data_IF_111646635251
#
_entry.id   IF_111646635251
#
_cell.length_a   1.000
_cell.length_b   1.000
_cell.length_c   1.000
_cell.angle_alpha   90.00
_cell.angle_beta   90.00
_cell.angle_gamma   90.00
#
_symmetry.space_group_name_H-M   'P 1'
#
loop_
_entity.id
_entity.type
_entity.pdbx_description
1 polymer ?
#
# COMPACT_ATOMS: atom_id res chain seq x y z
N UNK A 1 11.80 34.58 -15.86
CA UNK A 1 10.88 33.78 -14.77
C UNK A 1 11.43 32.28 -15.12
N UNK A 2 11.96 31.85 -14.01
CA UNK A 2 12.27 30.11 -13.98
C UNK A 2 10.57 29.27 -14.31
N UNK A 3 11.15 28.25 -15.67
CA UNK A 3 10.12 27.78 -15.52
C UNK A 3 9.55 26.50 -14.58
N UNK A 4 8.46 26.38 -14.62
CA UNK A 4 7.59 25.79 -13.59
C UNK A 4 7.64 24.37 -14.14
N UNK A 5 7.60 23.44 -13.27
CA UNK A 5 7.99 22.13 -13.83
C UNK A 5 7.15 21.47 -14.48
N UNK A 6 5.81 21.72 -14.68
CA UNK A 6 5.02 21.03 -15.67
C UNK A 6 4.97 21.89 -17.52
N UNK A 7 5.08 23.22 -16.99
CA UNK A 7 5.47 23.89 -18.35
C UNK A 7 6.89 23.65 -19.23
N UNK A 8 8.06 23.46 -18.15
CA UNK A 8 9.21 22.92 -18.88
C UNK A 8 9.25 20.82 -19.46
N UNK A 9 8.12 20.81 -19.25
CA UNK A 9 7.82 19.26 -19.49
C UNK A 9 6.96 19.72 -20.85
N UNK A 10 6.26 20.56 -20.89
CA UNK A 10 5.41 20.59 -21.75
C UNK A 10 6.39 21.34 -23.24
N UNK A 11 7.11 22.15 -22.95
CA UNK A 11 8.03 22.24 -24.12
C UNK A 11 8.89 21.62 -24.56
N UNK A 12 9.71 20.71 -23.40
CA UNK A 12 10.69 19.56 -24.27
C UNK A 12 9.53 18.26 -24.66
N UNK A 13 8.11 18.21 -24.76
CA UNK A 13 7.77 17.18 -25.14
C UNK A 13 7.74 16.90 -26.53
N UNK A 14 8.18 15.72 -27.13
CA UNK A 14 8.43 16.06 -29.05
C UNK A 14 6.86 14.91 -29.37
N UNK A 15 6.29 14.11 -28.83
CA UNK A 15 4.93 13.73 -28.95
C UNK A 15 4.16 13.43 -27.66
N UNK A 16 2.68 13.30 -27.98
CA UNK A 16 2.01 13.33 -26.95
C UNK A 16 1.02 12.06 -26.82
N UNK A 17 1.37 11.28 -25.53
CA UNK A 17 0.50 10.07 -25.65
C UNK A 17 -0.34 10.08 -24.15
N UNK A 18 -1.11 9.09 -23.93
CA UNK A 18 -2.00 8.98 -22.86
C UNK A 18 -0.95 9.02 -21.47
N UNK A 19 -0.33 8.61 -21.74
CA UNK A 19 0.55 8.42 -20.34
C UNK A 19 1.01 9.67 -19.97
N UNK A 20 1.72 10.64 -21.14
CA UNK A 20 2.03 12.44 -20.52
C UNK A 20 0.89 12.57 -20.08
N UNK A 21 -0.29 12.52 -19.82
CA UNK A 21 -1.32 13.17 -19.03
C UNK A 21 -0.97 13.27 -17.70
N UNK A 22 -0.49 11.98 -17.55
CA UNK A 22 -0.41 11.56 -15.77
C UNK A 22 1.41 11.82 -15.58
N UNK A 23 2.00 12.15 -16.38
CA UNK A 23 3.38 13.07 -16.10
C UNK A 23 3.15 14.19 -16.62
N UNK A 24 2.72 14.77 -16.37
CA UNK A 24 2.61 16.17 -16.95
C UNK A 24 1.72 16.98 -15.34
N UNK A 25 0.56 15.84 -14.73
CA UNK A 25 0.28 16.09 -13.56
C UNK A 25 1.40 16.21 -12.51
N UNK A 26 2.01 14.68 -12.34
CA UNK A 26 2.60 14.57 -11.55
C UNK A 26 3.99 15.94 -11.24
N UNK A 27 4.54 16.15 -11.98
CA UNK A 27 5.11 17.69 -12.29
C UNK A 27 4.72 18.86 -11.85
N UNK A 28 3.48 19.22 -12.31
CA UNK A 28 2.56 20.36 -11.95
C UNK A 28 3.19 19.75 -9.93
N UNK A 29 2.61 18.78 -9.82
CA UNK A 29 2.57 18.30 -7.97
C UNK A 29 3.74 18.07 -7.36
N UNK A 30 4.77 18.44 -7.96
CA UNK A 30 6.35 18.06 -7.79
C UNK A 30 6.07 18.33 -6.30
N UNK A 31 5.95 19.48 -5.90
CA UNK A 31 6.42 20.34 -4.51
C UNK A 31 5.13 20.11 -3.55
N UNK A 32 4.20 18.98 -3.68
CA UNK A 32 3.28 18.35 -2.92
C UNK A 32 3.41 16.52 -2.89
N UNK A 33 4.30 15.89 -2.03
CA UNK A 33 4.55 14.77 -1.91
C UNK A 33 3.11 13.77 -1.66
N UNK A 34 2.11 14.32 -0.77
CA UNK A 34 1.19 13.80 -0.20
C UNK A 34 0.33 13.86 -1.22
N UNK A 35 -0.18 14.49 -2.20
CA UNK A 35 -0.76 14.35 -3.60
C UNK A 35 -0.65 13.29 -4.87
N UNK A 36 0.71 13.64 -4.68
CA UNK A 36 2.00 12.96 -5.81
C UNK A 36 1.41 11.13 -5.16
N UNK A 37 1.14 10.92 -3.92
CA UNK A 37 1.57 9.21 -2.99
C UNK A 37 0.08 9.35 -3.58
N UNK A 38 -0.95 9.95 -3.42
CA UNK A 38 -2.56 9.64 -3.44
C UNK A 38 -2.51 9.46 -5.31
N UNK A 39 -2.53 10.11 -5.93
CA UNK A 39 -2.24 10.15 -7.19
C UNK A 39 -1.46 8.82 -8.00
N UNK A 40 -0.52 8.29 -7.37
CA UNK A 40 0.29 7.14 -7.65
C UNK A 40 -0.75 5.75 -7.92
N UNK A 41 -1.81 6.18 -6.63
CA UNK A 41 -2.48 4.57 -7.08
C UNK A 41 -3.38 4.48 -8.15
N UNK A 42 -3.86 5.57 -8.62
CA UNK A 42 -4.84 5.52 -9.83
C UNK A 42 -3.87 5.50 -11.44
N UNK A 43 -2.85 6.10 -11.16
CA UNK A 43 -1.74 5.91 -12.26
C UNK A 43 -1.27 4.55 -12.66
N UNK A 44 -1.28 4.15 -14.26
CA UNK A 44 -0.22 2.94 -14.70
C UNK A 44 1.30 2.81 -14.17
N UNK A 45 1.64 1.89 -14.20
CA UNK A 45 2.69 1.53 -13.43
C UNK A 45 3.93 2.37 -14.53
N UNK A 46 4.29 2.30 -15.58
CA UNK A 46 4.87 3.22 -16.24
C UNK A 46 5.12 5.02 -16.04
N UNK A 47 3.69 5.26 -15.35
CA UNK A 47 4.29 7.03 -14.61
C UNK A 47 4.30 6.94 -13.29
N UNK A 48 4.79 6.08 -12.40
CA UNK A 48 4.90 5.57 -11.31
C UNK A 48 6.31 6.25 -11.28
N UNK A 49 7.33 6.23 -11.89
CA UNK A 49 8.83 6.64 -11.41
C UNK A 49 8.66 8.22 -11.63
N UNK A 50 7.82 9.35 -11.98
CA UNK A 50 7.22 10.28 -12.16
C UNK A 50 6.53 10.94 -10.85
N UNK A 51 5.90 9.81 -10.64
CA UNK A 51 4.84 9.84 -9.13
C UNK A 51 5.49 9.83 -7.75
N UNK A 52 6.51 8.38 -8.11
CA UNK A 52 6.80 7.99 -6.90
C UNK A 52 8.08 8.68 -6.43
N UNK A 53 8.99 9.71 -7.26
CA UNK A 53 10.36 10.12 -7.14
C UNK A 53 10.61 10.77 -5.80
N UNK A 54 11.39 10.80 -5.31
CA UNK A 54 11.18 11.38 -3.94
C UNK A 54 10.34 11.24 -2.47
N UNK A 55 9.28 10.35 -3.14
CA UNK A 55 8.12 10.03 -2.08
C UNK A 55 8.19 8.56 -1.47
N UNK A 56 9.16 7.93 -2.06
CA UNK A 56 9.27 6.25 -1.29
C UNK A 56 9.87 6.62 -0.12
N UNK A 57 10.04 6.51 0.94
CA UNK A 57 10.78 6.39 2.18
C UNK A 57 11.78 5.60 2.27
N UNK A 58 12.93 5.62 2.58
CA UNK A 58 14.30 4.38 2.35
C UNK A 58 13.62 3.22 3.14
N UNK A 59 12.61 3.20 4.21
CA UNK A 59 12.71 2.17 4.95
C UNK A 59 11.46 1.36 4.12
N UNK A 60 11.36 1.76 2.99
CA UNK A 60 9.99 0.69 2.37
C UNK A 60 10.59 -0.76 1.70
N UNK A 61 11.63 -0.86 2.25
CA UNK A 61 12.17 -2.20 1.50
C UNK A 61 12.16 -3.01 3.10
N UNK A 62 13.07 -2.36 4.09
CA UNK A 62 12.75 -3.18 5.38
C UNK A 62 10.93 -3.40 5.85
N UNK A 63 10.45 -2.42 5.59
CA UNK A 63 9.06 -2.85 5.54
C UNK A 63 8.47 -4.06 5.14
N UNK A 64 8.62 -3.91 3.53
CA UNK A 64 8.42 -5.39 2.80
C UNK A 64 9.04 -6.81 3.08
N UNK A 65 10.43 -6.61 3.67
CA UNK A 65 11.11 -8.03 4.27
C UNK A 65 10.46 -7.91 6.06
N UNK A 66 9.70 -7.11 6.09
CA UNK A 66 9.15 -7.15 7.72
C UNK A 66 8.16 -7.77 7.61
N UNK A 67 7.03 -7.71 6.15
CA UNK A 67 5.85 -8.37 6.04
C UNK A 67 6.23 -9.79 5.66
N UNK A 68 7.10 -10.02 4.79
CA UNK A 68 7.62 -11.27 4.48
C UNK A 68 8.32 -12.28 5.74
N UNK A 69 9.00 -11.60 6.51
CA UNK A 69 9.05 -11.86 7.85
C UNK A 69 8.00 -12.32 8.85
N UNK A 70 6.87 -11.34 9.11
CA UNK A 70 5.60 -11.66 9.66
C UNK A 70 4.81 -12.90 9.19
N UNK A 71 4.63 -13.31 7.94
CA UNK A 71 4.31 -14.29 7.24
C UNK A 71 4.75 -15.80 7.42
N UNK A 72 5.73 -15.42 7.44
CA UNK A 72 6.95 -16.74 7.39
C UNK A 72 7.48 -17.14 8.48
N UNK A 73 7.99 -16.36 9.73
CA UNK A 73 7.98 -17.18 11.22
C UNK A 73 7.15 -17.73 11.94
N UNK A 74 5.96 -17.94 11.70
CA UNK A 74 5.30 -18.50 12.26
C UNK A 74 5.04 -19.93 11.76
N UNK A 75 5.21 -20.46 10.10
CA UNK A 75 5.88 -21.44 9.36
C UNK A 75 6.78 -22.13 9.91
N UNK A 76 7.58 -21.39 9.98
CA UNK A 76 9.13 -21.96 10.17
C UNK A 76 9.31 -22.19 11.78
N UNK A 77 8.54 -21.33 12.61
CA UNK A 77 8.71 -21.77 14.13
C UNK A 77 7.69 -23.30 14.53
N UNK A 78 6.39 -23.02 13.88
CA UNK A 78 5.75 -25.00 13.36
C UNK A 78 6.72 -25.82 13.29
N UNK A 79 7.91 -25.35 11.87
CA UNK A 79 8.41 -26.74 11.45
C UNK A 79 9.61 -26.94 12.66
N UNK A 80 10.28 -25.90 13.44
CA UNK A 80 10.52 -26.79 14.10
C UNK A 80 10.38 -27.60 15.25
N UNK A 81 8.91 -27.28 15.55
CA UNK A 81 8.76 -27.94 16.42
C UNK A 81 8.11 -29.32 15.77
N UNK A 82 7.85 -29.80 14.50
CA UNK A 82 7.22 -30.37 14.05
C UNK A 82 8.83 -32.02 13.73
N UNK A 83 9.66 -31.14 13.50
CA UNK A 83 11.13 -31.95 14.01
C UNK A 83 10.63 -33.23 15.07
N UNK A 84 10.81 -32.71 16.34
CA UNK A 84 10.65 -33.17 17.51
C UNK A 84 8.95 -34.64 17.56
N UNK A 85 8.07 -34.35 17.24
CA UNK A 85 7.03 -34.60 16.60
C UNK A 85 7.46 -35.72 15.49
N UNK A 86 8.36 -36.06 14.61
CA UNK A 86 8.89 -37.13 13.62
C UNK A 86 9.94 -37.77 14.10
N UNK A 87 9.85 -37.45 15.40
CA UNK A 87 11.19 -38.50 16.29
C UNK A 87 12.96 -37.90 15.85
N UNK A 88 13.06 -36.75 14.97
CA UNK A 88 14.56 -36.74 14.74
C UNK A 88 15.01 -35.83 15.45
N UNK A 89 14.81 -35.59 16.47
CA UNK A 89 15.18 -34.58 17.70
C UNK A 89 14.63 -35.02 18.98
N UNK A 90 15.32 -35.25 20.33
CA UNK A 90 14.91 -35.89 21.25
C UNK A 90 14.21 -34.91 22.31
N UNK A 91 14.41 -33.59 22.17
CA UNK A 91 13.40 -32.34 22.74
C UNK A 91 13.22 -31.60 21.53
N UNK A 92 11.81 -31.11 21.79
CA UNK A 92 11.15 -29.79 21.00
C UNK A 92 11.60 -28.26 21.55
N UNK A 93 11.77 -28.35 20.06
CA UNK A 93 12.52 -26.52 20.39
C UNK A 93 12.10 -25.96 20.42
N UNK A 94 11.17 -25.82 21.84
CA UNK A 94 9.94 -24.73 22.14
C UNK A 94 10.37 -23.30 22.24
N UNK A 95 11.59 -22.80 22.80
CA UNK A 95 12.30 -21.70 23.25
C UNK A 95 12.55 -21.15 21.73
N UNK A 96 13.24 -21.51 20.95
CA UNK A 96 13.30 -20.72 19.94
C UNK A 96 12.19 -20.64 18.99
N UNK A 97 11.76 -21.64 19.03
CA UNK A 97 10.02 -21.86 17.86
C UNK A 97 9.62 -20.35 18.51
N UNK A 98 8.79 -20.47 19.83
CA UNK A 98 8.06 -19.44 20.11
C UNK A 98 8.86 -18.05 20.34
N UNK A 99 9.94 -17.63 20.48
CA UNK A 99 10.63 -16.66 19.95
C UNK A 99 10.35 -16.16 18.34
N UNK A 100 10.41 -17.20 17.71
CA UNK A 100 10.11 -16.52 15.96
C UNK A 100 8.99 -16.08 15.99
N UNK A 101 7.49 -16.74 16.97
CA UNK A 101 6.67 -16.81 16.49
C UNK A 101 5.85 -15.17 17.19
N UNK A 102 6.63 -14.93 18.55
CA UNK A 102 6.60 -13.70 19.32
C UNK A 102 6.92 -12.46 18.45
N UNK A 103 7.92 -12.79 17.37
CA UNK A 103 8.46 -11.55 16.90
C UNK A 103 7.75 -11.71 15.96
N UNK A 104 6.96 -12.56 14.66
CA UNK A 104 6.18 -12.53 14.23
C UNK A 104 4.84 -11.38 14.55
N UNK A 105 4.42 -11.78 15.94
CA UNK A 105 3.07 -11.35 16.76
C UNK A 105 3.33 -9.90 16.73
N UNK A 106 4.90 -9.63 17.15
CA UNK A 106 4.90 -8.17 17.45
C UNK A 106 5.19 -7.32 15.93
N UNK A 107 5.69 -7.78 14.83
CA UNK A 107 5.49 -6.77 13.79
C UNK A 107 3.98 -7.03 12.79
N UNK A 108 3.05 -8.25 13.02
CA UNK A 108 1.85 -7.82 12.71
C UNK A 108 0.92 -6.94 13.38
N UNK A 109 1.47 -6.99 15.18
CA UNK A 109 0.87 -6.24 15.71
C UNK A 109 0.91 -4.99 15.30
N UNK A 110 1.88 -4.32 15.29
CA UNK A 110 2.46 -2.79 14.60
C UNK A 110 1.16 -2.56 13.16
N UNK A 111 1.63 -3.77 12.56
CA UNK A 111 0.47 -3.37 11.36
C UNK A 111 -0.86 -3.46 11.46
N UNK A 112 -1.67 -4.36 12.34
CA UNK A 112 -2.75 -4.04 13.09
C UNK A 112 -2.91 -1.99 13.34
N UNK A 113 -2.37 -2.11 14.47
CA UNK A 113 -1.89 -0.18 14.79
C UNK A 113 -1.93 0.52 13.79
N UNK A 114 -1.36 0.28 13.11
CA UNK A 114 -1.18 1.38 12.28
C UNK A 114 -2.11 1.52 11.17
N UNK A 115 -2.42 -0.05 10.63
CA UNK A 115 -3.74 0.35 10.16
C UNK A 115 -4.96 1.01 10.73
N UNK A 116 -5.47 0.64 11.83
CA UNK A 116 -6.55 1.31 12.98
C UNK A 116 -5.96 2.73 12.74
N UNK A 117 -5.14 3.38 12.78
CA UNK A 117 -4.43 5.07 12.95
C UNK A 117 -4.84 5.75 11.84
N UNK A 118 -3.92 5.02 10.47
CA UNK A 118 -3.98 5.64 9.31
C UNK A 118 -4.99 5.47 8.29
N UNK A 119 -6.21 4.07 8.54
CA UNK A 119 -6.96 3.78 8.02
C UNK A 119 -6.53 3.50 6.20
N UNK A 120 -5.07 2.59 5.87
CA UNK A 120 -4.51 2.05 4.80
C UNK A 120 -5.36 1.74 3.58
N UNK A 121 -6.20 1.43 4.03
CA UNK A 121 -7.82 0.73 3.23
C UNK A 121 -7.67 -0.16 3.21
N UNK A 122 -6.91 -1.56 3.42
CA UNK A 122 -6.18 -2.84 2.92
C UNK A 122 -7.48 -3.35 3.24
N UNK A 123 -7.55 -4.16 2.01
CA UNK A 123 -8.76 -5.08 2.20
C UNK A 123 -9.26 -6.21 3.05
N UNK A 124 -10.36 -6.30 3.83
CA UNK A 124 -10.58 -7.54 4.71
C UNK A 124 -10.15 -8.60 4.33
N UNK A 125 -10.51 -9.11 2.94
CA UNK A 125 -9.55 -10.64 2.60
C UNK A 125 -8.36 -10.46 2.69
N UNK A 126 -7.22 -9.84 2.34
CA UNK A 126 -6.14 -9.40 2.45
C UNK A 126 -5.82 -9.60 4.32
N UNK A 127 -6.45 -8.98 5.40
CA UNK A 127 -6.23 -9.28 6.38
C UNK A 127 -6.72 -10.47 7.14
N UNK A 128 -7.74 -11.34 6.64
CA UNK A 128 -8.30 -12.64 7.07
C UNK A 128 -7.59 -13.77 6.65
N UNK A 129 -6.59 -13.63 5.47
CA UNK A 129 -5.12 -14.32 5.32
C UNK A 129 -4.32 -14.00 6.01
N UNK A 130 -3.99 -13.04 6.32
CA UNK A 130 -2.75 -12.68 7.25
C UNK A 130 -3.43 -13.18 8.65
N UNK A 131 -4.53 -12.78 9.11
CA UNK A 131 -5.04 -13.83 10.55
C UNK A 131 -4.92 -15.38 10.43
N UNK A 132 -5.04 -16.08 9.28
CA UNK A 132 -5.23 -17.16 9.18
C UNK A 132 -3.37 -18.08 8.94
N UNK A 133 -2.59 -17.10 8.75
CA UNK A 133 -1.59 -17.40 8.51
C UNK A 133 -0.39 -17.37 9.94
N UNK A 134 -0.96 -16.27 10.63
CA UNK A 134 -0.44 -16.08 11.91
C UNK A 134 -1.52 -17.55 13.06
N UNK A 135 -2.67 -17.17 12.56
CA UNK A 135 -3.17 -18.29 13.83
C UNK A 135 -3.40 -19.61 13.48
N UNK A 136 -3.10 -20.27 12.10
CA UNK A 136 -3.14 -21.95 12.24
C UNK A 136 -2.07 -22.13 12.67
N UNK A 137 -0.62 -21.90 12.03
CA UNK A 137 0.50 -22.60 12.64
C UNK A 137 1.00 -22.30 14.26
N UNK A 138 0.47 -21.03 14.55
CA UNK A 138 0.83 -20.69 15.88
C UNK A 138 -0.20 -21.41 17.07
N UNK A 139 -1.90 -21.97 16.59
CA UNK A 139 -2.39 -22.66 17.27
C UNK A 139 -1.88 -24.15 17.42
N UNK A 140 -1.41 -24.39 16.18
CA UNK A 140 -0.79 -26.02 15.87
C UNK A 140 0.22 -25.52 16.88
N UNK A 141 1.00 -25.12 16.93
CA UNK A 141 2.68 -24.75 17.76
C UNK A 141 2.28 -24.32 19.04
N UNK A 142 0.88 -23.95 19.52
CA UNK A 142 0.67 -24.07 21.09
C UNK A 142 0.48 -25.35 21.37
N UNK A 143 -0.27 -25.79 20.71
CA UNK A 143 -0.88 -27.55 21.09
C UNK A 143 0.23 -28.48 21.44
N UNK A 144 1.43 -28.33 20.35
CA UNK A 144 2.75 -29.18 20.49
C UNK A 144 3.63 -28.72 21.21
N UNK A 145 3.76 -27.56 21.32
CA UNK A 145 4.86 -26.74 23.05
C UNK A 145 3.58 -27.04 24.20
N UNK A 146 2.79 -27.40 24.37
CA UNK A 146 2.10 -27.58 25.61
C UNK A 146 2.13 -29.42 25.65
N UNK A 147 1.99 -30.12 24.35
CA UNK A 147 2.36 -31.38 25.02
C UNK A 147 3.77 -31.49 25.27
N UNK A 148 5.00 -31.50 24.89
CA UNK A 148 6.32 -31.48 24.95
C UNK A 148 6.78 -30.23 26.10
N UNK A 149 6.31 -29.52 26.48
CA UNK A 149 5.94 -29.04 27.67
C UNK A 149 5.82 -30.30 29.05
N UNK A 150 4.55 -30.64 28.62
CA UNK A 150 3.84 -31.42 29.67
C UNK A 150 4.73 -32.65 29.72
N UNK A 151 5.44 -33.05 28.53
CA UNK A 151 6.34 -34.50 28.95
C UNK A 151 7.86 -34.16 29.19
N UNK A 152 7.91 -33.31 29.68
CA UNK A 152 9.23 -32.63 29.88
C UNK A 152 10.36 -32.68 29.23
N UNK A 153 9.80 -32.68 27.94
CA UNK A 153 10.56 -32.99 26.43
C UNK A 153 10.80 -31.09 26.24
N UNK A 154 10.73 -30.02 26.58
CA UNK A 154 11.12 -28.86 26.14
C UNK A 154 12.23 -28.42 26.57
N UNK A 155 12.84 -27.41 24.93
CA UNK A 155 14.23 -27.13 25.42
C UNK A 155 13.74 -25.75 26.74
N UNK A 156 12.85 -24.95 26.44
CA UNK A 156 12.38 -23.67 26.81
C UNK A 156 10.74 -23.40 26.97
N UNK A 157 10.34 -23.98 27.94
CA UNK A 157 8.61 -23.87 28.57
C UNK A 157 8.14 -22.48 28.25
N UNK A 158 9.26 -21.26 28.32
CA UNK A 158 8.50 -20.02 28.36
C UNK A 158 8.61 -19.58 27.06
N UNK A 159 8.88 -20.10 25.54
CA UNK A 159 8.00 -19.89 24.40
C UNK A 159 7.04 -19.77 24.41
N UNK A 160 6.19 -20.97 24.89
CA UNK A 160 4.81 -21.01 24.39
C UNK A 160 4.07 -19.25 24.49
N UNK A 161 4.37 -18.65 25.10
CA UNK A 161 4.25 -17.07 25.42
C UNK A 161 4.07 -16.50 23.86
N UNK A 162 5.38 -17.09 23.32
CA UNK A 162 5.47 -16.27 21.86
C UNK A 162 4.49 -16.71 21.07
N UNK A 163 4.24 -18.35 20.93
CA UNK A 163 2.65 -18.26 20.07
C UNK A 163 1.76 -18.44 20.42
N UNK A 164 1.22 -17.88 22.06
CA UNK A 164 0.03 -17.55 22.68
C UNK A 164 -0.13 -15.92 22.14
N UNK A 165 0.53 -15.19 22.05
CA UNK A 165 0.79 -14.05 21.22
C UNK A 165 0.65 -14.00 19.65
N UNK A 166 1.24 -14.43 19.12
CA UNK A 166 0.83 -14.47 17.61
C UNK A 166 -0.56 -15.31 17.64
N UNK A 167 -1.22 -16.22 17.84
CA UNK A 167 -2.74 -16.93 18.16
C UNK A 167 -3.54 -15.76 18.36
N UNK A 168 -3.34 -14.88 19.39
CA UNK A 168 -4.15 -13.78 19.70
C UNK A 168 -4.14 -12.30 18.49
N UNK A 169 -2.62 -12.50 17.78
CA UNK A 169 -2.79 -11.26 16.76
C UNK A 169 -3.59 -11.82 15.61
N UNK A 170 -3.24 -13.48 15.25
CA UNK A 170 -4.36 -13.67 14.24
C UNK A 170 -5.56 -13.78 14.64
N UNK A 171 -5.72 -13.75 15.64
CA UNK A 171 -7.60 -14.17 16.01
C UNK A 171 -8.40 -12.00 15.91
N UNK A 172 -7.41 -11.56 16.48
CA UNK A 172 -7.55 -9.81 16.30
C UNK A 172 -7.79 -9.46 14.67
N UNK A 173 -6.99 -9.80 14.07
CA UNK A 173 -7.28 -9.98 12.71
C UNK A 173 -8.41 -10.28 11.88
N UNK A 174 -9.19 -11.02 12.09
CA UNK A 174 -10.45 -11.60 12.15
C UNK A 174 -11.66 -11.00 13.22
N UNK A 175 -11.27 -10.37 13.82
CA UNK A 175 -12.24 -9.46 14.92
C UNK A 175 -12.37 -8.51 14.54
N UNK A 176 -11.29 -7.71 14.02
CA UNK A 176 -10.91 -6.37 13.87
C UNK A 176 -11.27 -6.02 12.39
N UNK A 177 -10.94 -6.60 11.75
CA UNK A 177 -11.01 -6.35 10.13
C UNK A 177 -12.08 -7.29 9.90
N UNK A 178 -13.47 -7.45 10.21
CA UNK A 178 -14.40 -7.57 9.83
C UNK A 178 -15.60 -6.65 8.65
N UNK A 179 -15.76 -7.63 7.42
CA UNK A 179 -16.74 -6.68 6.60
C UNK A 179 -16.73 -7.63 5.20
N UNK A 180 -17.43 -7.58 4.15
CA UNK A 180 -17.32 -8.01 2.84
C UNK A 180 -16.21 -7.76 2.79
N UNK A 181 -15.84 -8.50 1.64
CA UNK A 181 -14.78 -8.31 0.61
C UNK A 181 -14.78 -7.45 -0.25
N UNK A 182 -14.93 -6.07 -0.42
CA UNK A 182 -15.40 -4.55 -1.04
C UNK A 182 -15.23 -4.94 -2.28
N UNK A 183 -16.40 -4.87 -3.48
CA UNK A 183 -15.97 -4.53 -4.62
C UNK A 183 -14.95 -3.38 -5.06
N UNK A 184 -14.30 -3.29 -5.85
CA UNK A 184 -13.34 -2.34 -6.28
C UNK A 184 -14.08 -0.94 -6.43
N UNK A 185 -15.17 -0.79 -6.13
CA UNK A 185 -15.96 0.12 -6.38
C UNK A 185 -15.52 1.40 -5.10
N UNK A 186 -15.35 1.07 -3.98
CA UNK A 186 -15.12 1.67 -2.64
C UNK A 186 -14.33 1.38 -2.31
N UNK A 187 -13.38 0.93 -2.90
CA UNK A 187 -11.87 1.43 -3.16
C UNK A 187 -11.39 2.08 -3.54
N UNK A 188 -12.28 2.49 -4.96
CA UNK A 188 -11.69 3.57 -5.51
C UNK A 188 -12.29 5.24 -4.99
N UNK A 189 -13.31 4.40 -4.77
CA UNK A 189 -14.19 6.05 -3.77
C UNK A 189 -12.82 6.08 -3.11
N UNK A 190 -12.96 5.67 -1.70
CA UNK A 190 -11.83 5.65 -0.84
C UNK A 190 -10.80 6.54 -1.28
N UNK A 191 -10.13 6.00 -2.30
CA UNK A 191 -8.45 6.22 -2.66
C UNK A 191 -8.91 7.44 -3.28
N UNK A 192 -9.96 7.80 -3.77
CA UNK A 192 -10.14 9.30 -5.09
C UNK A 192 -10.74 10.49 -3.45
N UNK A 193 -11.59 9.72 -2.90
CA UNK A 193 -11.34 10.84 -1.72
C UNK A 193 -10.02 11.41 -0.60
N UNK A 194 -9.09 10.46 -1.16
CA UNK A 194 -7.95 10.38 -0.12
C UNK A 194 -6.66 11.32 -1.00
N UNK A 195 -7.73 11.44 -2.63
CA UNK A 195 -6.66 12.44 -3.16
C UNK A 195 -7.05 13.64 -3.12
N UNK A 196 -8.50 13.81 -3.08
CA UNK A 196 -9.47 15.38 -2.82
C UNK A 196 -8.78 15.67 -1.38
N UNK A 197 -9.08 15.20 -0.76
CA UNK A 197 -8.31 15.39 0.83
C UNK A 197 -6.88 16.02 0.38
N UNK A 198 -5.84 15.31 -0.15
CA UNK A 198 -4.69 15.63 -0.56
C UNK A 198 -4.64 17.14 -1.37
N UNK A 199 -5.01 17.53 -2.40
CA UNK A 199 -5.47 18.33 -2.98
C UNK A 199 -6.00 19.61 -2.13
N UNK A 200 -7.30 19.44 -1.42
CA UNK A 200 -8.16 20.28 -0.66
C UNK A 200 -7.09 21.00 0.56
N UNK A 201 -6.19 19.84 0.91
CA UNK A 201 -5.09 20.64 2.28
C UNK A 201 -3.87 21.10 1.53
N UNK A 202 -3.96 21.52 0.73
CA UNK A 202 -2.68 21.96 0.01
C UNK A 202 -3.30 24.14 -0.09
N UNK A 203 -2.15 24.93 0.62
CA UNK A 203 -2.06 26.22 1.22
C UNK A 203 -2.77 26.91 -0.64
N UNK A 204 -4.08 27.80 -0.33
CA UNK A 204 -4.70 28.81 -1.38
C UNK A 204 -3.13 28.99 -2.79
N UNK A 205 -2.24 29.54 -2.25
CA UNK A 205 -1.23 30.07 -3.43
C UNK A 205 -0.60 29.00 -3.58
N UNK A 206 -0.50 27.94 -3.13
CA UNK A 206 0.25 26.48 -3.54
C UNK A 206 -0.49 25.94 -4.84
N UNK A 207 -1.78 25.92 -4.64
CA UNK A 207 -2.76 25.42 -5.29
C UNK A 207 -3.09 26.21 -6.89
N UNK A 208 -3.18 27.62 -6.08
CA UNK A 208 -2.80 28.46 -7.48
C UNK A 208 -1.78 28.67 -8.56
N UNK A 209 -0.63 28.62 -7.82
CA UNK A 209 0.78 28.06 -8.73
C UNK A 209 0.41 26.90 -9.63
N UNK A 210 0.34 25.71 -8.83
CA UNK A 210 0.07 24.39 -9.26
C UNK A 210 -1.05 24.64 -10.82
N UNK A 211 -1.99 25.47 -10.55
CA UNK A 211 -3.22 25.60 -11.52
C UNK A 211 -2.47 26.56 -12.51
N UNK A 212 -2.07 26.96 -12.29
CA UNK A 212 -1.43 28.05 -13.16
C UNK A 212 -0.36 27.34 -14.23
N UNK A 213 0.34 26.70 -13.41
CA UNK A 213 2.08 26.08 -13.81
C UNK A 213 0.93 24.74 -15.44
N UNK A 214 -0.01 24.02 -14.89
CA UNK A 214 -1.16 23.53 -15.68
C UNK A 214 -1.78 23.91 -17.21
N UNK A 215 -2.28 25.28 -16.72
CA UNK A 215 -2.51 25.93 -17.82
C UNK A 215 -1.77 26.22 -18.75
N UNK A 216 -0.70 26.88 -18.38
CA UNK A 216 0.44 27.42 -19.53
C UNK A 216 1.14 26.46 -19.85
N UNK A 217 1.28 25.10 -19.40
CA UNK A 217 1.50 23.93 -19.85
C UNK A 217 0.46 23.61 -20.78
N UNK A 218 -0.69 23.55 -20.65
CA UNK A 218 -2.06 22.93 -21.48
C UNK A 218 -1.60 24.07 -23.09
N UNK A 219 -1.88 25.34 -22.93
CA UNK A 219 -1.23 25.81 -23.95
C UNK A 219 -0.11 25.45 -24.93
N UNK A 220 1.16 25.72 -24.72
CA UNK A 220 2.11 25.30 -25.05
C UNK A 220 1.64 23.83 -25.70
N UNK A 221 1.46 23.10 -24.98
CA UNK A 221 1.27 21.58 -25.71
C UNK A 221 0.04 22.45 -27.01
N UNK A 222 -0.92 22.72 -26.65
CA UNK A 222 -1.89 23.51 -27.52
C UNK A 222 -1.41 23.96 -28.49
N UNK A 223 -0.13 24.98 -28.59
CA UNK A 223 0.45 25.66 -29.60
C UNK A 223 1.30 25.09 -30.42
N UNK A 224 1.74 23.88 -29.74
CA UNK A 224 2.49 23.15 -30.35
C UNK A 224 1.98 21.83 -31.30
N UNK A 225 0.85 22.08 -31.37
CA UNK A 225 -0.44 21.01 -31.99
C UNK A 225 -0.26 19.24 -31.30
N UNK A 226 0.34 19.20 -30.58
CA UNK A 226 0.60 17.88 -29.42
C UNK A 226 -0.96 17.35 -29.17
N UNK A 227 -1.52 18.38 -28.73
CA UNK A 227 -3.32 18.11 -28.34
C UNK A 227 -4.00 18.66 -29.06
N UNK A 228 -5.49 18.08 -29.56
CA UNK A 228 -6.10 18.85 -30.05
C UNK A 228 -6.81 20.36 -29.25
N UNK A 229 -7.67 20.65 -30.02
CA UNK A 229 -9.02 22.36 -29.66
C UNK A 229 -9.44 21.43 -28.40
N UNK A 230 -10.45 20.55 -28.55
CA UNK A 230 -11.21 19.55 -27.91
C UNK A 230 -10.49 19.10 -26.68
N UNK A 231 -9.50 18.42 -26.56
CA UNK A 231 -8.54 17.68 -25.78
C UNK A 231 -8.54 19.10 -24.40
N UNK A 232 -7.74 20.43 -25.67
CA UNK A 232 -7.97 21.43 -24.70
C UNK A 232 -8.70 21.87 -24.23
N UNK A 233 -9.43 21.88 -24.24
CA UNK A 233 -10.87 22.47 -24.16
C UNK A 233 -11.18 21.03 -22.63
N UNK A 234 -11.60 20.23 -22.89
CA UNK A 234 -11.52 19.45 -22.01
C UNK A 234 -11.16 19.44 -20.75
N UNK A 235 -9.13 19.29 -20.76
CA UNK A 235 -8.89 19.42 -20.03
C UNK A 235 -8.27 20.72 -18.97
N UNK A 236 -8.94 21.55 -19.36
CA UNK A 236 -9.05 23.12 -18.72
C UNK A 236 -9.97 22.96 -17.65
N UNK A 237 -10.95 22.12 -18.31
CA UNK A 237 -12.13 22.33 -17.12
C UNK A 237 -11.49 21.09 -15.97
N UNK A 238 -10.83 20.22 -15.96
CA UNK A 238 -10.30 18.77 -14.88
C UNK A 238 -9.73 19.67 -13.82
N UNK A 239 -10.04 19.03 -12.41
CA UNK A 239 -10.04 19.91 -11.39
C UNK A 239 -8.26 19.33 -11.02
N UNK A 240 -7.04 19.59 -10.41
CA UNK A 240 -6.22 19.27 -10.33
C UNK A 240 -6.70 18.23 -9.56
N UNK A 241 -5.69 17.22 -10.11
CA UNK A 241 -5.18 15.91 -9.04
C UNK A 241 -6.30 14.51 -9.88
N UNK A 242 -6.98 15.14 -11.03
CA UNK A 242 -8.09 14.61 -12.02
C UNK A 242 -7.49 14.39 -13.76
N UNK A 243 -6.29 15.08 -13.54
CA UNK A 243 -6.24 15.15 -15.06
C UNK A 243 -5.79 13.56 -15.47
N UNK A 244 -4.58 12.81 -14.92
CA UNK A 244 -4.51 12.14 -15.68
C UNK A 244 -5.98 11.09 -15.82
N UNK A 245 -6.49 10.51 -14.58
CA UNK A 245 -7.60 10.26 -14.44
C UNK A 245 -8.69 10.57 -15.53
N UNK A 246 -8.73 11.62 -15.89
CA UNK A 246 -10.01 11.93 -17.11
C UNK A 246 -9.35 11.94 -18.33
N UNK A 247 -8.07 12.24 -18.68
CA UNK A 247 -7.86 12.65 -19.68
C UNK A 247 -7.01 11.01 -20.15
N UNK A 248 -6.64 10.64 -19.69
CA UNK A 248 -5.95 8.61 -19.78
C UNK A 248 -6.61 7.65 -19.23
N UNK A 249 -8.08 7.31 -19.11
CA UNK A 249 -8.38 6.94 -17.84
C UNK A 249 -7.95 5.23 -18.11
N UNK A 250 -7.94 4.67 -17.30
CA UNK A 250 -7.59 3.23 -16.91
C UNK A 250 -8.88 2.14 -16.61
N UNK A 251 -9.21 1.37 -17.64
CA UNK A 251 -10.70 0.66 -18.03
C UNK A 251 -10.31 -0.23 -16.73
N UNK A 252 -9.25 -0.33 -16.17
CA UNK A 252 -8.83 -1.70 -15.41
C UNK A 252 -9.47 -1.27 -13.91
N UNK A 253 -8.98 0.15 -13.89
CA UNK A 253 -9.56 0.89 -12.16
C UNK A 253 -10.43 1.67 -12.50
N UNK A 254 -11.30 2.23 -13.15
CA UNK A 254 -12.05 3.29 -13.66
C UNK A 254 -13.61 2.36 -13.43
N UNK A 255 -14.03 2.51 -12.54
CA UNK A 255 -15.58 1.57 -12.29
C UNK A 255 -16.61 2.15 -13.54
N UNK A 256 -16.85 0.95 -14.15
CA UNK A 256 -17.94 0.79 -15.32
C UNK A 256 -19.46 1.78 -14.44
N UNK A 257 -19.21 3.15 -15.40
CA UNK A 257 -20.50 3.75 -14.74
C UNK A 257 -19.83 5.51 -14.24
N UNK A 258 -18.79 5.17 -14.41
CA UNK A 258 -18.48 6.95 -13.42
C UNK A 258 -18.11 7.97 -14.70
N UNK A 259 -18.85 8.02 -15.72
CA UNK A 259 -18.69 9.31 -16.60
C UNK A 259 -20.17 9.45 -16.21
N UNK A 260 -20.01 10.98 -15.48
CA UNK A 260 -21.04 11.88 -15.52
C UNK A 260 -20.65 13.08 -16.45
#
# INVERSE_FOLDING_TARGET
MSDTPATAYARTAGAWTPLDWWKLEARALHGVPAARRALAFFAPSAAWKDLAKNVAPAWGCLLTLSHIASFTLPVVALLFLLSWLVGRSDTASVGVAGLLAGIAAVIAGIGIVTELRESLGTDPKIHRMLGALHLVPSAIGTVVAVLAITQGAADGALGIVGFVADVVVGALHFVLFRGPAESGSDRWQRNLAGLERAVEGMPPDERARIYSDLQTALNVLSERELITPLELARAREVRIGLLGITMAPREDLTPKGGSR
#
